data_IF_013822398477
#
_entry.id   IF_013822398477
#
_cell.length_a   1.000
_cell.length_b   1.000
_cell.length_c   1.000
_cell.angle_alpha   90.00
_cell.angle_beta   90.00
_cell.angle_gamma   90.00
#
_symmetry.space_group_name_H-M   'P 1'
#
loop_
_entity.id
_entity.type
_entity.pdbx_description
1 polymer ?
#
# COMPACT_ATOMS: atom_id res chain seq x y z
N UNK A 1 32.70 -4.08 -4.07
CA UNK A 1 32.49 -2.83 -5.07
C UNK A 1 30.51 -3.21 -4.92
N UNK A 2 29.84 -1.91 -4.31
CA UNK A 2 28.88 -2.63 -4.13
C UNK A 2 28.13 -1.30 -4.70
N UNK A 3 27.16 -1.92 -5.91
CA UNK A 3 26.40 -0.83 -6.45
C UNK A 3 25.39 -0.62 -6.16
N UNK A 4 24.51 0.10 -5.77
CA UNK A 4 23.32 0.07 -5.20
C UNK A 4 22.66 1.36 -6.14
N UNK A 5 21.37 1.37 -6.30
CA UNK A 5 20.40 2.12 -7.08
C UNK A 5 19.13 2.20 -5.67
N UNK A 6 18.68 3.64 -5.49
CA UNK A 6 17.60 4.01 -5.27
C UNK A 6 16.75 4.72 -6.07
N UNK A 7 15.48 4.51 -6.39
CA UNK A 7 14.10 5.02 -7.11
C UNK A 7 13.27 5.87 -6.35
N UNK A 8 12.83 6.78 -6.25
CA UNK A 8 11.55 7.34 -5.48
C UNK A 8 11.16 8.07 -6.79
N UNK A 9 9.48 7.70 -7.41
CA UNK A 9 8.67 8.20 -7.97
C UNK A 9 7.80 9.01 -7.01
N UNK A 10 7.77 10.10 -7.48
CA UNK A 10 7.24 11.70 -7.47
C UNK A 10 6.06 12.11 -7.97
N UNK A 11 4.81 12.84 -7.93
CA UNK A 11 3.91 13.13 -8.47
C UNK A 11 4.50 14.07 -10.06
N UNK A 12 5.62 14.41 -10.29
CA UNK A 12 6.03 15.58 -10.90
C UNK A 12 7.48 14.83 -11.71
N UNK A 13 8.35 14.31 -10.79
CA UNK A 13 9.78 13.74 -11.16
C UNK A 13 10.08 12.77 -10.32
N UNK A 14 10.72 11.70 -11.12
CA UNK A 14 11.25 10.29 -10.50
C UNK A 14 12.78 10.47 -10.75
N UNK A 15 13.09 10.08 -8.94
CA UNK A 15 14.55 10.83 -8.38
C UNK A 15 15.13 9.35 -8.71
N UNK A 16 16.32 9.42 -9.48
CA UNK A 16 17.38 8.29 -8.92
C UNK A 16 18.51 7.97 -8.58
N UNK A 17 19.27 7.60 -7.34
CA UNK A 17 20.78 7.87 -6.81
C UNK A 17 21.30 6.45 -6.90
N UNK A 18 22.37 6.79 -7.51
CA UNK A 18 23.28 5.26 -7.93
C UNK A 18 24.47 5.59 -7.05
N UNK A 19 24.60 4.85 -5.95
CA UNK A 19 25.95 4.74 -5.27
C UNK A 19 26.42 3.75 -5.52
N UNK A 20 28.17 3.72 -5.74
CA UNK A 20 29.20 3.09 -6.20
C UNK A 20 30.56 3.33 -5.29
N UNK A 21 31.37 2.61 -4.47
CA UNK A 21 32.40 3.27 -4.31
C UNK A 21 32.25 4.13 -3.13
N UNK A 22 31.43 4.80 -2.22
CA UNK A 22 31.18 5.77 -1.69
C UNK A 22 30.94 6.81 -2.96
N UNK A 23 31.30 7.16 -3.97
CA UNK A 23 30.08 8.39 -4.30
C UNK A 23 28.83 7.81 -5.13
N UNK A 24 28.09 9.41 -5.32
CA UNK A 24 26.91 9.45 -5.51
C UNK A 24 26.84 9.68 -6.79
N UNK A 25 25.96 9.29 -7.77
CA UNK A 25 25.27 9.95 -8.78
C UNK A 25 24.10 9.92 -8.97
N UNK A 26 23.05 11.03 -9.36
CA UNK A 26 21.87 11.24 -9.29
C UNK A 26 21.52 11.36 -11.16
N UNK A 27 20.10 11.18 -10.88
CA UNK A 27 19.88 11.02 -12.23
C UNK A 27 17.73 11.91 -12.05
N UNK A 28 17.69 12.87 -12.76
CA UNK A 28 16.05 13.51 -12.11
C UNK A 28 15.46 13.24 -13.79
N UNK A 29 14.32 12.64 -13.63
CA UNK A 29 13.47 12.36 -15.18
C UNK A 29 11.93 12.93 -14.87
N UNK A 30 11.39 13.23 -15.66
CA UNK A 30 9.89 13.48 -15.55
C UNK A 30 9.14 12.11 -15.68
N UNK A 31 8.13 12.16 -14.22
CA UNK A 31 7.17 10.96 -14.16
C UNK A 31 6.44 10.78 -15.42
N UNK A 32 6.25 9.59 -15.71
CA UNK A 32 5.49 9.34 -16.93
C UNK A 32 4.25 8.64 -16.07
N UNK A 33 3.34 9.58 -16.20
CA UNK A 33 1.71 9.19 -15.35
C UNK A 33 1.33 7.63 -16.21
N UNK A 34 1.15 7.89 -17.08
CA UNK A 34 0.78 6.87 -18.24
C UNK A 34 0.91 5.08 -18.07
N UNK A 35 2.54 5.64 -17.96
CA UNK A 35 3.61 4.33 -17.33
C UNK A 35 4.56 4.23 -16.89
N UNK A 36 4.31 4.58 -15.22
CA UNK A 36 5.76 5.13 -14.28
C UNK A 36 7.27 4.61 -14.68
N UNK A 37 6.70 3.20 -14.55
CA UNK A 37 8.11 2.08 -14.67
C UNK A 37 8.64 3.05 -16.26
N UNK A 38 7.92 3.33 -17.19
CA UNK A 38 9.40 4.07 -18.15
C UNK A 38 10.15 5.04 -17.28
N UNK A 39 9.35 5.76 -16.94
CA UNK A 39 10.23 7.00 -15.94
C UNK A 39 11.18 6.46 -15.38
N UNK A 40 10.70 5.87 -14.44
CA UNK A 40 11.89 4.91 -13.62
C UNK A 40 13.23 4.43 -14.33
N UNK A 41 12.80 3.85 -15.38
CA UNK A 41 13.86 2.83 -16.65
C UNK A 41 14.64 3.64 -16.89
N UNK A 42 13.98 4.81 -17.44
CA UNK A 42 14.90 5.86 -18.14
C UNK A 42 15.69 6.66 -16.96
N UNK A 43 15.08 7.24 -15.65
CA UNK A 43 16.36 7.48 -15.10
C UNK A 43 17.38 6.72 -14.56
N UNK A 44 17.44 5.31 -14.30
CA UNK A 44 18.50 4.08 -14.23
C UNK A 44 19.20 4.08 -15.31
N UNK A 45 18.83 4.19 -16.54
CA UNK A 45 19.52 3.93 -17.74
C UNK A 45 20.43 5.58 -17.82
N UNK A 46 19.84 6.38 -17.27
CA UNK A 46 20.57 7.60 -17.26
C UNK A 46 21.58 7.90 -16.21
N UNK A 47 21.49 7.62 -15.24
CA UNK A 47 22.31 7.45 -14.00
C UNK A 47 23.46 6.81 -14.34
N UNK A 48 23.33 5.10 -14.80
CA UNK A 48 23.93 4.29 -15.11
C UNK A 48 25.52 4.56 -15.93
N UNK A 49 25.01 5.39 -17.15
CA UNK A 49 25.37 5.75 -17.98
C UNK A 49 26.56 7.30 -17.75
N UNK A 50 26.06 7.88 -16.42
CA UNK A 50 26.84 9.28 -16.01
C UNK A 50 27.82 8.63 -15.49
N UNK A 51 27.76 7.49 -14.38
CA UNK A 51 28.57 6.35 -13.83
C UNK A 51 29.64 5.60 -14.41
N UNK A 52 29.49 5.27 -15.65
CA UNK A 52 30.09 4.04 -16.50
C UNK A 52 29.88 2.92 -15.92
N UNK A 53 28.65 2.89 -15.27
CA UNK A 53 28.15 1.10 -14.65
C UNK A 53 27.74 0.65 -15.87
N UNK A 54 27.92 -0.58 -15.62
CA UNK A 54 26.62 -1.80 -16.37
C UNK A 54 25.67 -2.21 -15.53
N UNK A 55 24.80 -2.58 -16.14
CA UNK A 55 23.20 -3.16 -15.31
C UNK A 55 23.92 -4.67 -14.65
N UNK A 56 24.65 -5.48 -15.12
CA UNK A 56 25.10 -6.44 -14.03
C UNK A 56 26.39 -6.38 -12.94
N UNK A 57 26.59 -5.27 -12.94
CA UNK A 57 27.12 -4.51 -11.59
C UNK A 57 26.33 -4.04 -10.52
N UNK A 58 25.11 -3.75 -10.65
CA UNK A 58 24.25 -3.16 -9.70
C UNK A 58 23.87 -4.54 -8.83
N UNK A 59 24.35 -4.33 -7.65
CA UNK A 59 23.40 -5.52 -6.79
C UNK A 59 22.04 -5.01 -5.77
N UNK A 60 21.21 -4.13 -5.72
CA UNK A 60 20.38 -4.53 -5.10
C UNK A 60 19.40 -2.87 -5.73
N UNK A 61 18.46 -3.23 -5.79
CA UNK A 61 17.59 -1.73 -6.52
C UNK A 61 16.61 -1.61 -5.19
N UNK A 62 16.35 -0.27 -4.77
CA UNK A 62 15.57 0.06 -3.29
C UNK A 62 14.03 1.00 -4.29
N UNK A 63 13.27 1.02 -4.00
CA UNK A 63 12.27 1.96 -4.54
C UNK A 63 11.10 2.46 -4.08
N UNK A 64 11.39 3.30 -3.75
CA UNK A 64 10.10 4.25 -3.02
C UNK A 64 9.00 4.85 -4.30
N UNK A 65 7.88 5.16 -3.40
CA UNK A 65 6.73 5.85 -4.39
C UNK A 65 5.70 6.48 -3.70
N UNK A 66 5.06 7.35 -3.87
CA UNK A 66 4.22 8.04 -3.50
C UNK A 66 2.58 7.40 -4.54
N UNK A 67 3.04 6.42 -5.50
CA UNK A 67 1.73 6.22 -6.24
C UNK A 67 0.46 5.61 -5.40
N UNK A 68 0.80 4.79 -4.01
CA UNK A 68 -0.06 4.34 -3.52
C UNK A 68 -1.17 5.55 -2.67
N UNK A 69 0.12 6.46 -1.74
CA UNK A 69 -0.55 7.62 -0.96
C UNK A 69 -1.41 8.19 -2.21
N UNK A 70 -1.18 8.58 -3.51
CA UNK A 70 -1.88 9.99 -4.37
C UNK A 70 -3.41 8.42 -4.93
N UNK A 71 -3.11 7.36 -5.03
CA UNK A 71 -4.34 6.76 -5.21
C UNK A 71 -5.30 7.08 -4.54
N UNK A 72 -5.09 6.80 -2.84
CA UNK A 72 -5.91 7.50 -1.79
C UNK A 72 -6.06 8.68 -1.68
N UNK A 73 -5.52 9.63 -1.94
CA UNK A 73 -6.19 10.71 -1.64
C UNK A 73 -7.00 11.63 -3.19
N UNK A 74 -6.52 11.15 -3.85
CA UNK A 74 -7.13 11.11 -5.36
C UNK A 74 -8.60 10.52 -5.34
N UNK A 75 -8.59 9.37 -4.64
CA UNK A 75 -10.19 8.51 -4.74
C UNK A 75 -9.86 7.63 -6.33
N UNK A 76 -8.73 7.17 -6.76
CA UNK A 76 -8.83 6.64 -8.36
C UNK A 76 -8.73 5.59 -7.96
N UNK A 77 -8.70 4.51 -6.73
CA UNK A 77 -8.41 3.07 -6.76
C UNK A 77 -9.75 2.43 -7.24
N UNK A 78 -9.32 1.19 -7.36
CA UNK A 78 -10.28 0.43 -7.84
C UNK A 78 -11.61 -0.42 -7.45
N UNK A 79 -12.89 -0.22 -8.25
CA UNK A 79 -14.12 -0.57 -7.12
C UNK A 79 -13.83 -1.90 -6.40
N UNK A 80 -14.33 -1.67 -5.09
CA UNK A 80 -13.99 -1.86 -3.91
C UNK A 80 -15.08 -2.86 -3.07
N UNK A 81 -15.23 -3.98 -2.99
CA UNK A 81 -15.79 -4.81 -1.84
C UNK A 81 -15.72 -4.84 -0.42
N UNK A 82 -16.98 -4.93 0.27
CA UNK A 82 -16.18 -5.41 1.74
C UNK A 82 -17.58 -6.26 2.23
N UNK A 83 -16.44 -7.56 2.93
CA UNK A 83 -17.22 -8.56 3.76
C UNK A 83 -17.07 -8.72 5.08
N UNK A 84 -18.65 -8.28 6.08
CA UNK A 84 -18.33 -7.82 7.28
C UNK A 84 -18.86 -8.52 8.10
N UNK A 85 -18.62 -9.14 9.88
CA UNK A 85 -19.70 -9.61 10.68
C UNK A 85 -21.17 -9.08 10.22
N UNK A 86 -22.24 -9.39 10.02
CA UNK A 86 -23.84 -9.04 10.45
C UNK A 86 -23.95 -8.23 11.84
N UNK A 87 -24.70 -7.13 11.48
CA UNK A 87 -24.57 -6.21 12.22
C UNK A 87 -23.22 -5.06 12.31
N UNK A 88 -22.36 -5.04 11.72
CA UNK A 88 -21.19 -4.20 11.54
C UNK A 88 -20.95 -4.04 10.30
N UNK A 89 -21.99 -3.65 9.41
CA UNK A 89 -21.25 -3.36 8.02
C UNK A 89 -21.40 -2.01 7.47
N UNK A 90 -21.46 -1.08 9.06
CA UNK A 90 -21.41 0.15 8.64
C UNK A 90 -21.09 1.05 9.75
N UNK A 91 -20.08 -0.12 10.09
CA UNK A 91 -18.58 0.24 11.12
C UNK A 91 -17.74 1.35 10.80
N UNK A 92 -17.56 1.09 9.23
CA UNK A 92 -16.62 2.12 8.43
C UNK A 92 -17.09 3.55 8.09
N UNK A 93 -18.39 3.61 8.41
CA UNK A 93 -19.64 4.97 8.29
C UNK A 93 -18.99 5.35 9.41
N UNK A 94 -19.50 5.06 10.70
CA UNK A 94 -19.89 5.25 11.92
C UNK A 94 -18.49 6.24 12.88
N UNK A 95 -17.13 4.76 12.18
CA UNK A 95 -16.24 5.16 12.38
C UNK A 95 -15.46 5.28 13.46
N UNK A 96 -15.11 6.13 14.85
CA UNK A 96 -14.85 6.69 16.26
C UNK A 96 -15.27 8.32 15.91
N UNK A 97 -14.90 8.60 17.23
CA UNK A 97 -15.64 9.76 17.65
C UNK A 97 -14.76 10.73 17.13
N UNK A 98 -13.08 10.62 16.85
CA UNK A 98 -12.19 11.81 16.50
C UNK A 98 -12.51 12.32 15.41
N UNK A 99 -12.29 13.41 15.27
CA UNK A 99 -12.60 14.85 14.32
C UNK A 99 -11.24 15.56 14.42
N UNK A 100 -10.81 15.84 12.62
CA UNK A 100 -9.47 16.50 12.13
C UNK A 100 -10.16 17.93 13.19
N UNK A 101 -11.36 18.23 13.19
CA UNK A 101 -11.51 19.36 13.58
C UNK A 101 -12.66 19.67 14.40
N UNK A 102 -11.82 19.42 15.78
CA UNK A 102 -12.59 19.24 17.03
C UNK A 102 -13.74 20.06 17.21
N UNK A 103 -13.63 21.50 16.69
CA UNK A 103 -14.54 22.64 17.13
C UNK A 103 -15.54 22.99 16.07
N UNK A 104 -15.14 21.98 14.96
CA UNK A 104 -16.36 22.36 14.45
C UNK A 104 -17.87 21.42 14.24
N UNK A 105 -18.74 21.55 14.19
CA UNK A 105 -19.84 21.10 14.88
C UNK A 105 -20.45 20.47 13.69
N UNK A 106 -20.28 21.36 12.21
CA UNK A 106 -20.43 20.58 11.04
C UNK A 106 -19.81 19.96 10.22
N UNK A 107 -18.64 19.52 10.93
CA UNK A 107 -17.69 18.79 10.04
C UNK A 107 -18.32 17.85 8.61
N UNK A 108 -18.04 18.17 7.77
CA UNK A 108 -18.41 17.20 6.94
C UNK A 108 -17.38 15.81 6.79
N UNK A 109 -17.23 14.76 7.23
CA UNK A 109 -16.64 13.37 7.15
C UNK A 109 -16.87 12.62 5.96
N UNK A 110 -14.92 12.66 4.99
CA UNK A 110 -15.42 12.27 4.11
C UNK A 110 -15.46 11.00 3.72
N UNK A 111 -16.34 10.34 2.63
CA UNK A 111 -17.07 9.69 2.54
C UNK A 111 -15.94 7.91 2.81
N UNK A 112 -16.65 6.99 3.15
CA UNK A 112 -15.88 5.49 3.31
C UNK A 112 -15.27 5.02 2.10
N UNK A 113 -14.21 4.76 1.43
CA UNK A 113 -13.02 3.80 0.33
C UNK A 113 -14.93 3.18 -0.14
N UNK A 114 -15.20 2.00 0.51
CA UNK A 114 -16.16 1.19 0.26
C UNK A 114 -17.69 1.62 0.56
N UNK A 115 -18.23 2.00 -0.53
CA UNK A 115 -19.91 2.70 -0.55
C UNK A 115 -21.00 1.51 0.23
N UNK A 116 -21.63 1.79 0.82
CA UNK A 116 -22.54 1.04 1.27
C UNK A 116 -23.15 0.17 0.39
N UNK A 117 -23.47 0.26 -0.79
CA UNK A 117 -24.18 -0.47 -1.43
C UNK A 117 -23.32 -1.96 -1.56
N UNK A 118 -21.69 -2.13 -1.32
CA UNK A 118 -20.89 -2.88 -1.85
C UNK A 118 -20.64 -3.17 -0.46
N UNK A 119 -20.85 -2.97 0.59
CA UNK A 119 -21.06 -3.96 2.01
C UNK A 119 -21.48 -4.72 2.52
N UNK A 120 -20.84 -6.08 2.45
CA UNK A 120 -21.86 -7.10 3.00
C UNK A 120 -21.75 -7.85 3.72
N UNK A 121 -22.90 -8.38 4.75
CA UNK A 121 -23.09 -8.31 5.98
C UNK A 121 -23.03 -10.00 5.79
N UNK A 122 -22.56 -10.83 6.45
CA UNK A 122 -21.91 -12.44 6.26
C UNK A 122 -22.65 -13.29 8.20
N UNK A 123 -23.05 -13.84 7.62
CA UNK A 123 -23.32 -14.24 9.39
C UNK A 123 -22.22 -15.09 9.53
N UNK A 124 -21.66 -14.96 10.57
CA UNK A 124 -20.25 -15.11 11.45
C UNK A 124 -20.28 -14.57 12.58
N UNK A 125 -19.60 -15.07 14.10
CA UNK A 125 -19.01 -14.70 15.04
C UNK A 125 -18.08 -15.30 15.30
N UNK A 126 -16.99 -14.64 16.11
CA UNK A 126 -16.40 -15.19 17.07
C UNK A 126 -16.12 -14.27 18.30
N UNK A 127 -15.85 -14.59 19.47
CA UNK A 127 -16.05 -14.11 20.48
C UNK A 127 -14.11 -13.76 21.04
N UNK A 128 -14.26 -12.25 21.97
CA UNK A 128 -12.52 -12.00 22.13
C UNK A 128 -11.96 -12.91 22.91
N UNK A 129 -12.25 -14.16 23.18
CA UNK A 129 -11.69 -15.51 23.30
C UNK A 129 -10.93 -16.44 22.02
N UNK A 130 -11.46 -15.55 20.94
CA UNK A 130 -11.35 -16.25 19.59
C UNK A 130 -12.41 -17.76 19.35
N UNK A 131 -12.98 -17.81 19.92
CA UNK A 131 -14.23 -18.59 19.87
C UNK A 131 -15.36 -18.45 19.20
N UNK A 132 -15.55 -19.63 18.20
CA UNK A 132 -16.52 -19.77 17.09
C UNK A 132 -18.28 -19.38 18.01
N UNK A 133 -18.72 -18.50 17.80
CA UNK A 133 -20.37 -18.44 18.79
C UNK A 133 -21.01 -19.14 17.76
N UNK A 134 -21.09 -18.65 16.16
CA UNK A 134 -21.79 -18.71 15.38
C UNK A 134 -20.82 -19.05 13.85
N UNK A 135 -20.56 -20.10 13.50
CA UNK A 135 -20.48 -20.74 12.39
C UNK A 135 -20.35 -19.77 11.24
N UNK A 136 -19.10 -19.63 10.41
CA UNK A 136 -19.54 -18.80 9.14
C UNK A 136 -20.75 -19.38 7.91
N UNK A 137 -21.55 -18.85 7.35
CA UNK A 137 -22.46 -19.17 6.75
C UNK A 137 -21.70 -18.62 5.54
N UNK A 138 -21.34 -19.99 5.06
CA UNK A 138 -20.85 -19.46 3.29
C UNK A 138 -22.06 -19.80 2.63
N UNK A 139 -23.19 -19.75 2.47
CA UNK A 139 -24.20 -19.66 1.70
C UNK A 139 -24.12 -17.92 1.32
N UNK A 140 -24.45 -16.94 2.31
CA UNK A 140 -24.15 -15.51 2.58
C UNK A 140 -22.59 -15.08 2.10
N UNK A 141 -21.61 -15.65 1.81
CA UNK A 141 -20.34 -15.73 1.32
C UNK A 141 -20.62 -16.01 -0.26
N UNK A 142 -21.29 -16.80 -0.48
CA UNK A 142 -21.47 -17.21 -2.16
C UNK A 142 -22.50 -15.75 -2.66
N UNK A 143 -23.59 -15.58 -2.04
CA UNK A 143 -24.37 -14.67 -2.42
C UNK A 143 -24.03 -13.21 -2.61
N UNK A 144 -22.83 -12.98 -1.36
CA UNK A 144 -22.32 -11.39 -1.33
C UNK A 144 -21.17 -11.60 -2.72
N UNK A 145 -20.80 -12.42 -3.13
CA UNK A 145 -19.12 -12.85 -4.10
C UNK A 145 -20.24 -12.60 -5.31
N UNK A 146 -21.27 -13.17 -5.74
CA UNK A 146 -22.40 -13.18 -7.01
C UNK A 146 -22.81 -11.54 -6.94
N UNK A 147 -23.19 -10.99 -5.88
CA UNK A 147 -23.92 -9.30 -5.96
C UNK A 147 -22.59 -8.17 -6.09
N UNK A 148 -21.04 -8.78 -5.70
CA UNK A 148 -19.75 -8.38 -5.74
C UNK A 148 -19.20 -8.06 -7.25
N UNK A 149 -19.61 -9.62 -7.89
CA UNK A 149 -19.25 -9.63 -9.51
C UNK A 149 -20.23 -8.67 -10.27
N UNK A 150 -21.67 -8.74 -9.67
CA UNK A 150 -22.81 -8.17 -10.89
C UNK A 150 -22.24 -6.48 -10.57
N UNK A 151 -21.45 -6.13 -9.94
CA UNK A 151 -20.59 -4.79 -9.75
C UNK A 151 -19.58 -4.62 -10.13
N UNK A 152 -19.11 -5.55 -10.85
CA UNK A 152 -17.62 -5.32 -11.64
C UNK A 152 -16.88 -4.50 -10.70
N UNK A 153 -16.83 -5.14 -9.15
CA UNK A 153 -15.35 -5.06 -8.29
C UNK A 153 -14.27 -5.57 -8.90
N UNK A 154 -13.63 -4.67 -8.41
CA UNK A 154 -11.84 -5.52 -9.25
C UNK A 154 -10.82 -5.82 -7.41
N UNK A 155 -11.61 -5.58 -6.58
CA UNK A 155 -11.13 -5.96 -4.94
C UNK A 155 -11.97 -6.21 -3.97
N UNK A 156 -11.94 -7.05 -2.62
CA UNK A 156 -12.89 -7.18 -2.18
C UNK A 156 -12.02 -7.14 -0.64
N UNK A 157 -12.29 -6.63 0.47
CA UNK A 157 -11.70 -6.61 1.33
C UNK A 157 -12.68 -7.76 2.42
N UNK A 158 -11.99 -8.23 3.38
CA UNK A 158 -12.75 -9.18 4.43
C UNK A 158 -12.51 -8.90 6.13
N UNK A 159 -13.41 -8.37 5.98
CA UNK A 159 -13.15 -8.37 7.52
C UNK A 159 -14.31 -8.64 8.79
N UNK A 160 -13.97 -9.42 9.80
CA UNK A 160 -14.57 -10.21 10.71
C UNK A 160 -14.18 -9.59 11.97
N UNK A 161 -15.46 -9.56 13.02
CA UNK A 161 -14.84 -9.07 14.20
C UNK A 161 -14.13 -10.27 15.25
N UNK A 162 -13.07 -9.99 15.94
CA UNK A 162 -11.89 -10.94 16.40
C UNK A 162 -11.11 -11.85 15.22
N UNK A 163 -11.23 -11.31 14.22
CA UNK A 163 -10.13 -11.94 13.67
C UNK A 163 -8.83 -11.51 13.31
N UNK A 164 -7.95 -10.66 13.84
CA UNK A 164 -6.71 -10.80 14.77
C UNK A 164 -6.50 -11.62 15.81
N UNK A 165 -7.59 -12.51 16.30
CA UNK A 165 -7.01 -13.60 16.94
C UNK A 165 -7.45 -14.52 16.68
N UNK A 166 -8.55 -15.24 15.77
CA UNK A 166 -8.72 -16.20 15.11
C UNK A 166 -9.47 -15.81 13.36
N UNK A 167 -8.62 -16.20 12.73
CA UNK A 167 -8.91 -15.88 11.45
C UNK A 167 -9.75 -16.98 10.90
N UNK A 168 -9.99 -17.81 11.32
CA UNK A 168 -10.39 -18.82 10.25
C UNK A 168 -11.64 -18.85 9.50
N UNK A 169 -12.59 -17.63 9.83
CA UNK A 169 -13.72 -17.33 8.95
C UNK A 169 -13.29 -16.52 8.25
N UNK A 170 -11.91 -15.23 8.05
CA UNK A 170 -11.85 -14.47 6.98
C UNK A 170 -10.62 -15.55 5.77
N UNK A 171 -10.32 -16.64 6.41
CA UNK A 171 -9.37 -17.13 5.88
C UNK A 171 -10.55 -17.81 4.55
N UNK A 172 -11.34 -18.68 5.31
CA UNK A 172 -12.83 -19.73 4.80
C UNK A 172 -13.20 -18.25 3.63
N UNK A 173 -13.86 -17.47 4.36
CA UNK A 173 -14.43 -16.79 3.24
C UNK A 173 -13.41 -15.90 2.00
N UNK A 174 -12.42 -15.78 2.52
CA UNK A 174 -11.16 -15.90 0.97
C UNK A 174 -11.03 -16.78 0.38
N UNK A 175 -11.12 -17.91 0.90
CA UNK A 175 -10.73 -19.28 -0.04
C UNK A 175 -12.22 -19.69 -1.27
N UNK A 176 -13.45 -19.08 -0.54
CA UNK A 176 -14.99 -19.00 -1.59
C UNK A 176 -14.33 -18.08 -2.42
N UNK A 177 -14.22 -16.48 -2.02
CA UNK A 177 -14.29 -15.42 -2.74
C UNK A 177 -13.21 -15.98 -4.09
N UNK A 178 -11.69 -16.06 -3.93
CA UNK A 178 -10.95 -16.60 -4.95
C UNK A 178 -11.21 -17.50 -5.60
N UNK A 179 -11.96 -19.01 -5.28
CA UNK A 179 -12.46 -19.81 -6.47
C UNK A 179 -13.73 -18.80 -7.54
N UNK A 180 -14.64 -18.21 -6.68
CA UNK A 180 -15.81 -17.63 -7.30
C UNK A 180 -15.82 -16.57 -7.94
N UNK A 181 -14.82 -15.42 -7.58
CA UNK A 181 -14.40 -14.24 -7.96
C UNK A 181 -12.62 -14.36 -8.68
N UNK A 182 -12.28 -15.23 -10.05
CA UNK A 182 -11.21 -15.27 -10.55
C UNK A 182 -10.52 -13.68 -11.00
N UNK A 183 -9.19 -13.61 -10.40
CA UNK A 183 -8.72 -11.92 -10.96
C UNK A 183 -9.28 -10.82 -10.22
N UNK A 184 -10.19 -10.77 -9.24
CA UNK A 184 -10.70 -9.83 -7.91
C UNK A 184 -9.37 -10.10 -6.64
N UNK A 185 -8.40 -9.31 -6.60
CA UNK A 185 -7.79 -9.05 -5.38
C UNK A 185 -8.56 -8.85 -4.05
N UNK A 186 -7.70 -10.43 -3.03
CA UNK A 186 -9.02 -10.42 -1.80
C UNK A 186 -7.96 -9.61 -0.88
N UNK A 187 -8.51 -8.98 0.23
CA UNK A 187 -7.52 -8.81 1.84
C UNK A 187 -8.29 -8.90 2.56
N UNK A 188 -7.24 -9.72 3.34
CA UNK A 188 -8.20 -10.14 4.79
C UNK A 188 -7.77 -9.49 6.20
N UNK A 189 -8.38 -8.61 6.26
CA UNK A 189 -7.97 -7.96 7.49
C UNK A 189 -7.22 -8.22 8.63
N UNK A 190 -7.25 -9.72 9.29
CA UNK A 190 -6.39 -10.54 9.83
C UNK A 190 -4.69 -10.31 9.28
N UNK A 191 -4.56 -10.18 7.89
CA UNK A 191 -2.83 -10.54 7.15
C UNK A 191 -2.77 -9.00 7.35
N UNK A 192 -3.71 -8.19 6.93
CA UNK A 192 -2.92 -6.78 6.33
C UNK A 192 -3.15 -5.85 7.65
N UNK A 193 -3.52 -6.31 9.01
CA UNK A 193 -3.78 -5.07 10.23
C UNK A 193 -4.17 -6.26 11.07
N UNK A 194 -3.80 -7.17 11.78
CA UNK A 194 -4.45 -7.74 12.57
C UNK A 194 -4.05 -7.22 14.36
N UNK A 195 -4.69 -6.06 14.02
CA UNK A 195 -5.08 -5.18 15.04
C UNK A 195 -6.30 -5.57 16.31
N UNK A 196 -6.75 -5.07 17.50
CA UNK A 196 -7.79 -5.18 17.71
C UNK A 196 -8.99 -4.47 16.99
N UNK A 197 -8.79 -3.38 17.26
CA UNK A 197 -9.78 -2.23 16.48
C UNK A 197 -10.23 -2.47 15.84
N UNK A 198 -11.47 -2.58 15.44
CA UNK A 198 -12.23 -2.98 14.28
C UNK A 198 -12.62 -1.51 13.06
N UNK A 199 -12.76 -0.41 13.67
CA UNK A 199 -12.60 0.52 12.66
C UNK A 199 -11.21 0.38 12.09
N UNK A 200 -10.25 0.85 12.82
CA UNK A 200 -8.98 1.23 12.10
C UNK A 200 -8.61 -0.48 11.22
N UNK A 201 -9.13 -1.87 11.69
CA UNK A 201 -8.32 -2.57 10.93
C UNK A 201 -9.08 -2.57 9.83
N UNK A 202 -10.35 -2.32 9.89
CA UNK A 202 -11.57 -2.35 8.36
C UNK A 202 -10.58 -1.44 7.06
N UNK A 203 -10.52 -0.11 8.12
CA UNK A 203 -10.15 0.68 7.15
C UNK A 203 -9.20 0.67 6.75
N UNK A 204 -8.13 0.07 7.55
CA UNK A 204 -6.54 -0.41 6.92
C UNK A 204 -6.97 -1.15 5.53
N UNK A 205 -7.79 -2.55 6.05
CA UNK A 205 -8.24 -3.63 5.03
C UNK A 205 -8.74 -3.09 3.75
N UNK A 206 -9.53 -1.89 3.72
CA UNK A 206 -10.39 -1.66 2.51
C UNK A 206 -9.29 -0.72 1.53
N UNK A 207 -8.64 0.10 2.29
CA UNK A 207 -7.55 0.70 1.46
C UNK A 207 -6.41 -0.19 1.01
N UNK A 208 -5.79 -1.14 1.49
CA UNK A 208 -5.25 -1.97 0.58
C UNK A 208 -5.72 -2.80 -0.02
N UNK A 209 -7.36 -3.20 -0.34
CA UNK A 209 -8.26 -3.89 -1.15
C UNK A 209 -8.13 -2.88 -2.32
N UNK A 210 -8.47 -1.30 -2.27
CA UNK A 210 -8.91 -0.25 -3.22
C UNK A 210 -7.68 0.12 -3.80
N UNK A 211 -5.84 0.05 -3.54
CA UNK A 211 -5.60 0.18 -3.95
C UNK A 211 -4.57 -0.92 -4.49
N UNK A 212 -4.76 -2.21 -3.98
CA UNK A 212 -3.97 -3.45 -4.34
C UNK A 212 -3.71 -3.54 -6.23
N UNK A 213 -5.00 -3.98 -6.88
CA UNK A 213 -4.90 -4.37 -8.19
C UNK A 213 -4.14 -3.24 -9.24
N UNK A 214 -4.37 -1.53 -8.89
CA UNK A 214 -3.38 -0.61 -9.42
C UNK A 214 -1.95 -0.92 -9.46
N UNK A 215 -1.51 -1.10 -8.10
CA UNK A 215 0.14 -1.38 -7.35
C UNK A 215 -0.02 -2.56 -7.77
N UNK A 216 -0.20 -3.70 -7.87
CA UNK A 216 -0.46 -5.16 -8.54
C UNK A 216 0.43 -4.79 -9.83
N UNK A 217 -0.22 -3.93 -10.63
CA UNK A 217 -0.58 -3.70 -12.27
C UNK A 217 0.94 -2.90 -12.72
N UNK A 218 1.31 -2.66 -11.22
CA UNK A 218 2.85 -1.54 -11.53
C UNK A 218 3.72 -2.17 -11.13
N UNK A 219 3.63 -2.74 -9.97
CA UNK A 219 5.04 -3.45 -9.94
C UNK A 219 5.05 -4.73 -10.40
N UNK A 220 4.34 -5.35 -11.30
CA UNK A 220 4.74 -6.14 -12.12
C UNK A 220 5.13 -5.76 -13.04
N UNK A 221 4.24 -4.67 -13.81
CA UNK A 221 5.17 -3.59 -14.71
C UNK A 221 7.09 -3.66 -15.09
N UNK A 222 6.72 -2.72 -13.79
CA UNK A 222 8.21 -2.43 -13.10
C UNK A 222 9.10 -3.53 -13.16
N UNK A 223 8.75 -5.05 -12.82
CA UNK A 223 9.95 -5.87 -12.55
C UNK A 223 10.01 -6.56 -14.07
N UNK A 224 9.22 -6.44 -14.95
CA UNK A 224 9.79 -6.97 -16.03
C UNK A 224 10.42 -5.91 -17.07
N UNK A 225 10.16 -4.99 -17.08
CA UNK A 225 11.00 -4.04 -18.03
C UNK A 225 12.53 -3.50 -16.84
N UNK A 226 12.58 -3.43 -15.55
CA UNK A 226 13.72 -3.79 -14.91
C UNK A 226 14.31 -4.61 -15.59
N UNK A 227 14.05 -5.82 -15.97
CA UNK A 227 14.48 -7.44 -16.40
C UNK A 227 14.76 -7.00 -18.10
N UNK A 228 13.98 -6.66 -18.46
CA UNK A 228 14.14 -6.22 -19.69
C UNK A 228 15.91 -5.44 -20.42
N UNK A 229 16.13 -4.27 -19.36
CA UNK A 229 17.40 -3.62 -19.55
C UNK A 229 18.79 -4.29 -18.62
N UNK A 230 18.10 -5.33 -18.09
CA UNK A 230 19.46 -6.23 -17.69
C UNK A 230 19.52 -6.09 -16.36
N UNK A 231 18.75 -5.08 -15.54
CA UNK A 231 18.52 -5.72 -14.19
C UNK A 231 18.56 -7.03 -13.73
N UNK A 232 19.14 -8.04 -12.59
CA UNK A 232 18.67 -9.33 -12.12
C UNK A 232 18.84 -9.49 -10.92
N UNK A 233 19.83 -7.94 -10.10
CA UNK A 233 19.60 -7.76 -8.97
C UNK A 233 18.02 -7.91 -8.04
N UNK A 234 17.83 -8.16 -7.21
CA UNK A 234 16.87 -8.13 -6.08
C UNK A 234 16.05 -6.49 -5.93
N UNK A 235 15.20 -6.35 -5.85
CA UNK A 235 14.10 -5.29 -5.76
C UNK A 235 13.60 -5.18 -4.90
N UNK A 236 13.67 -4.00 -3.90
CA UNK A 236 12.97 -3.66 -2.50
C UNK A 236 12.59 -2.83 -2.45
N UNK A 237 11.33 -3.00 -1.68
CA UNK A 237 10.79 -1.42 -1.75
C UNK A 237 10.32 -1.04 -0.40
N UNK A 238 10.53 0.19 -0.47
CA UNK A 238 10.25 0.80 0.89
C UNK A 238 9.05 0.97 1.22
N UNK A 239 9.41 0.84 3.48
CA UNK A 239 8.03 0.66 4.13
C UNK A 239 7.48 1.88 4.54
N UNK A 240 6.30 2.55 4.46
CA UNK A 240 6.31 3.17 5.71
C UNK A 240 6.83 3.89 6.71
N UNK A 241 6.96 2.36 7.63
CA UNK A 241 7.89 2.14 8.60
C UNK A 241 9.40 3.09 8.55
N UNK A 242 9.84 3.01 7.47
CA UNK A 242 11.42 3.00 7.35
C UNK A 242 12.51 1.37 6.94
N UNK A 243 11.18 0.38 6.75
CA UNK A 243 12.03 -0.68 6.23
C UNK A 243 11.77 -0.90 5.44
N UNK A 244 12.50 -1.90 4.56
CA UNK A 244 12.92 -2.57 3.13
C UNK A 244 11.70 -3.92 3.29
N UNK A 245 11.45 -3.94 1.93
CA UNK A 245 9.97 -5.16 1.83
C UNK A 245 10.52 -5.70 1.03
N UNK A 246 10.24 -7.13 0.15
CA UNK A 246 9.72 -7.73 -1.49
C UNK A 246 8.92 -7.36 -1.89
N UNK A 247 9.34 -7.48 -3.33
CA UNK A 247 8.30 -7.30 -4.10
C UNK A 247 6.84 -7.67 -4.52
N UNK A 248 6.79 -9.26 -3.88
CA UNK A 248 5.91 -10.42 -3.03
C UNK A 248 4.58 -9.55 -2.34
N UNK A 249 5.86 -9.47 -0.73
CA UNK A 249 5.04 -8.48 0.45
C UNK A 249 3.96 -6.93 -0.11
N UNK A 250 5.04 -6.29 -1.50
CA UNK A 250 4.50 -5.15 -1.45
C UNK A 250 3.21 -4.98 -2.49
N UNK A 251 3.35 -6.18 -3.11
CA UNK A 251 2.14 -5.97 -4.30
C UNK A 251 0.41 -6.91 -3.36
N UNK A 252 1.38 -7.89 -2.37
CA UNK A 252 0.01 -8.34 -1.22
C UNK A 252 -0.20 -7.27 -0.20
N UNK A 253 0.44 -6.37 0.12
CA UNK A 253 -0.14 -5.51 1.39
C UNK A 253 0.42 -3.84 0.83
N UNK A 254 -0.09 -3.21 -0.29
CA UNK A 254 0.30 -2.02 -0.96
C UNK A 254 0.04 -0.85 0.22
N UNK A 255 -0.87 -1.10 1.25
CA UNK A 255 -0.99 -0.18 1.89
C UNK A 255 0.11 0.41 3.16
N UNK A 256 1.10 -0.72 2.48
CA UNK A 256 1.92 -0.03 3.92
C UNK A 256 3.22 0.21 2.93
N UNK A 257 3.16 0.99 1.73
CA UNK A 257 4.05 1.64 0.56
C UNK A 257 3.65 2.97 0.67
N UNK A 258 2.04 3.46 1.72
CA UNK A 258 1.72 4.92 1.57
C UNK A 258 3.02 5.54 2.75
N UNK A 259 3.07 6.86 1.83
CA UNK A 259 4.28 7.45 2.21
C UNK A 259 5.81 7.05 2.59
N UNK A 260 6.26 5.96 1.64
CA UNK A 260 7.44 5.02 1.91
C UNK A 260 8.51 6.09 1.46
N UNK A 261 8.55 7.08 0.53
CA UNK A 261 9.61 8.34 0.35
C UNK A 261 9.38 9.15 1.27
N UNK A 262 8.56 9.65 2.09
CA UNK A 262 8.95 10.74 3.16
C UNK A 262 9.35 9.80 4.39
N UNK A 263 9.19 8.37 4.71
CA UNK A 263 9.65 7.61 5.48
C UNK A 263 11.44 7.67 5.15
N UNK A 264 11.45 7.62 3.97
CA UNK A 264 13.27 7.75 3.36
C UNK A 264 13.96 8.95 3.85
N UNK A 265 13.46 9.93 3.55
CA UNK A 265 13.92 11.23 4.00
C UNK A 265 13.73 11.75 4.94
N UNK A 266 12.85 11.40 6.08
CA UNK A 266 13.09 11.34 7.40
C UNK A 266 14.23 10.81 8.17
N UNK A 267 14.23 9.18 7.58
CA UNK A 267 15.71 8.37 7.70
C UNK A 267 17.28 9.08 7.46
N UNK A 268 17.19 9.60 6.64
CA UNK A 268 17.98 10.82 5.99
C UNK A 268 18.41 11.58 6.97
N UNK A 269 17.40 12.63 7.39
CA UNK A 269 17.78 13.57 8.04
C UNK A 269 18.12 12.99 9.55
N UNK A 270 17.67 11.78 10.09
CA UNK A 270 18.31 11.81 11.16
C UNK A 270 19.55 10.60 11.28
N UNK A 271 19.78 10.63 10.11
CA UNK A 271 21.18 10.53 9.77
C UNK A 271 22.20 11.66 9.83
N UNK A 272 21.50 12.76 8.93
CA UNK A 272 22.27 13.93 9.39
C UNK A 272 22.59 13.88 10.64
N UNK A 273 21.44 14.47 11.09
CA UNK A 273 21.59 14.68 12.57
C UNK A 273 22.66 14.14 13.48
N UNK A 274 22.96 12.40 13.19
CA UNK A 274 23.35 11.91 14.18
C UNK A 274 25.19 12.51 13.58
N UNK A 275 25.54 12.54 12.70
CA UNK A 275 26.89 13.35 11.80
C UNK A 275 27.02 14.67 12.67
N UNK A 276 25.85 14.96 12.88
CA UNK A 276 26.23 16.84 13.51
C UNK A 276 26.17 16.52 14.71
N UNK A 277 25.73 15.87 15.21
CA UNK A 277 25.44 15.67 16.60
C UNK A 277 24.29 16.70 17.12
N UNK A 278 23.40 16.87 16.67
CA UNK A 278 22.14 17.13 16.72
C UNK A 278 20.90 15.66 17.32
N UNK A 279 20.61 15.82 18.68
CA UNK A 279 19.42 15.24 19.01
C UNK A 279 17.56 15.67 18.63
N UNK A 280 17.64 17.23 18.39
CA UNK A 280 16.75 17.12 18.04
C UNK A 280 16.54 17.73 16.56
N UNK A 281 15.91 17.54 15.94
CA UNK A 281 15.75 17.84 13.93
C UNK A 281 14.25 17.77 13.71
N UNK A 282 13.91 19.29 12.86
CA UNK A 282 13.06 18.61 12.12
C UNK A 282 13.02 18.67 10.18
N UNK A 283 12.33 17.48 9.90
CA UNK A 283 12.45 16.90 8.36
C UNK A 283 11.76 17.99 7.46
N UNK A 284 12.02 18.56 7.17
CA UNK A 284 10.81 19.78 5.87
C UNK A 284 11.20 18.99 4.13
N UNK A 285 10.20 18.47 3.88
CA UNK A 285 9.85 18.00 2.64
C UNK A 285 9.07 18.57 1.64
N UNK A 286 9.07 19.22 0.50
CA UNK A 286 8.09 19.91 -0.27
C UNK A 286 8.39 19.87 -1.83
N UNK A 287 7.50 19.14 -2.02
CA UNK A 287 6.69 18.90 -3.55
C UNK A 287 6.01 19.66 -4.28
N UNK A 288 6.11 19.34 -5.62
CA UNK A 288 4.86 20.20 -6.28
C UNK A 288 3.48 20.06 -5.50
N UNK A 289 2.97 19.28 -5.21
CA UNK A 289 1.65 18.62 -4.40
C UNK A 289 1.68 18.39 -2.85
N UNK A 290 2.54 17.95 -2.56
CA UNK A 290 2.52 17.59 -0.87
C UNK A 290 3.22 18.66 -0.22
N UNK A 291 3.76 18.97 1.29
CA UNK A 291 4.54 19.30 2.06
C UNK A 291 4.13 18.68 3.01
N UNK A 292 5.38 17.69 3.57
CA UNK A 292 5.70 16.64 4.59
C UNK A 292 6.21 17.58 5.73
N UNK A 293 6.27 16.86 6.73
CA UNK A 293 6.80 17.31 8.07
C UNK A 293 7.16 16.22 9.12
N UNK A 294 8.34 15.71 9.51
CA UNK A 294 8.91 14.72 10.39
C UNK A 294 9.78 15.04 11.68
N UNK A 295 9.50 14.90 12.55
CA UNK A 295 10.44 15.38 13.78
C UNK A 295 11.45 13.92 14.39
#
# INVERSE_FOLDING_TARGET
MTTRIAVDIGGTFTDVALERDDELFAAKTLTTHDAPERGVVKGIAEVLETAGVDCGEVTQVIYGTTLATNLLIERKGSPTGLLTTRGFRDSVEMRNENRYEQYDVNIDLPPPLVPRSLRRPITERIDARGRILTSLNEEDVVDAAQRLAAADVQAVAVGFLHSYINAVHEERAGEILARLLPGVEISLSSEVSPEMREFERLSTACANAYVQPLMSRHLDGLEVELARIGLRCPLHLMLSGGGLTTLATARRFPVRLVESGPAGGAIFAGSIARQLGLEDVLSYDMGGTTAKICL
#
